data_IF_323423998222
#
_entry.id   IF_323423998222
#
_cell.length_a   1.000
_cell.length_b   1.000
_cell.length_c   1.000
_cell.angle_alpha   90.00
_cell.angle_beta   90.00
_cell.angle_gamma   90.00
#
_symmetry.space_group_name_H-M   'P 1'
#
loop_
_entity.id
_entity.type
_entity.pdbx_description
1 polymer ?
#
# COMPACT_ATOMS: atom_id res chain seq x y z
N UNK A 1 -5.41 -0.78 -21.47
CA UNK A 1 -4.88 -0.41 -20.69
C UNK A 1 -3.77 -1.40 -20.44
N UNK A 2 -2.79 -0.99 -19.84
CA UNK A 2 -1.56 -2.22 -19.55
C UNK A 2 -2.30 -2.71 -18.36
N UNK A 3 -1.69 -3.61 -18.19
CA UNK A 3 -2.38 -4.62 -16.83
C UNK A 3 -1.75 -4.46 -15.66
N UNK A 4 -0.27 -3.74 -15.42
CA UNK A 4 0.32 -3.48 -14.32
C UNK A 4 -0.48 -2.31 -13.85
N UNK A 5 -1.20 -0.99 -14.82
CA UNK A 5 -2.10 0.02 -13.68
C UNK A 5 -3.18 -0.71 -13.50
N UNK A 6 -3.68 -1.31 -13.34
CA UNK A 6 -5.04 -2.55 -13.35
C UNK A 6 -4.88 -2.99 -11.71
N UNK A 7 -3.48 -3.51 -11.58
CA UNK A 7 -3.14 -4.47 -10.14
C UNK A 7 -2.76 -3.21 -9.37
N UNK A 8 -2.47 -2.01 -9.53
CA UNK A 8 -2.23 -0.73 -8.90
C UNK A 8 -3.47 -0.42 -8.17
N UNK A 9 -4.68 -0.39 -8.58
CA UNK A 9 -6.09 -0.04 -8.34
C UNK A 9 -6.81 -1.08 -7.79
N UNK A 10 -6.51 -2.22 -7.60
CA UNK A 10 -7.07 -3.26 -7.08
C UNK A 10 -6.98 -3.61 -5.40
N UNK A 11 -8.27 -2.88 -5.01
CA UNK A 11 -8.24 -3.01 -3.75
C UNK A 11 -8.38 -3.89 -2.77
N UNK A 12 -8.14 -5.18 -3.26
CA UNK A 12 -8.12 -6.79 -2.99
C UNK A 12 -6.28 -7.07 -2.90
N UNK A 13 -5.73 -6.51 -3.65
CA UNK A 13 -4.40 -6.68 -4.00
C UNK A 13 -3.39 -6.05 -3.27
N UNK A 14 -3.83 -4.50 -3.57
CA UNK A 14 -2.90 -3.15 -2.70
C UNK A 14 -3.43 -2.38 -1.87
N UNK A 15 -2.82 -2.79 -0.63
CA UNK A 15 -3.60 -2.45 0.30
C UNK A 15 -3.13 -0.80 0.68
N UNK A 16 -2.12 -0.38 -0.35
CA UNK A 16 -1.43 0.97 -0.38
C UNK A 16 -1.60 1.91 -1.62
N UNK A 17 -3.17 1.46 -1.95
CA UNK A 17 -4.04 2.21 -3.07
C UNK A 17 -3.88 4.22 -2.82
N UNK A 18 -4.17 4.58 -1.52
CA UNK A 18 -4.23 5.73 -1.22
C UNK A 18 -2.64 6.46 -1.07
N UNK A 19 -1.89 5.56 -1.05
CA UNK A 19 -0.10 6.43 -0.96
C UNK A 19 0.46 6.09 -2.83
N UNK A 20 -0.37 5.41 -3.39
CA UNK A 20 -0.07 4.84 -4.72
C UNK A 20 -0.94 6.24 -5.61
N UNK A 21 -1.50 6.84 -4.98
CA UNK A 21 -2.72 7.96 -5.55
C UNK A 21 -2.09 8.83 -5.37
N UNK A 22 -1.61 9.22 -4.04
CA UNK A 22 -0.68 10.18 -3.44
C UNK A 22 0.96 10.56 -3.98
N UNK A 23 1.10 9.48 -4.40
CA UNK A 23 2.54 9.75 -5.14
C UNK A 23 2.49 10.17 -6.81
N UNK A 24 1.15 9.31 -7.07
CA UNK A 24 1.16 9.98 -8.69
C UNK A 24 0.79 11.17 -9.21
N UNK A 25 0.07 11.54 -7.66
CA UNK A 25 -0.89 13.27 -8.18
C UNK A 25 0.60 14.28 -7.77
N UNK A 26 1.14 13.55 -6.87
CA UNK A 26 2.26 14.46 -6.92
C UNK A 26 3.59 14.64 -8.06
N UNK A 27 3.66 13.20 -8.76
CA UNK A 27 4.53 13.21 -10.22
C UNK A 27 3.81 14.36 -11.02
N UNK A 28 2.34 14.07 -11.73
CA UNK A 28 1.45 14.73 -12.16
C UNK A 28 1.66 16.54 -11.40
N UNK A 29 1.77 16.91 -10.63
CA UNK A 29 2.11 18.36 -10.28
C UNK A 29 3.30 18.74 -10.44
N UNK A 30 3.95 17.72 -10.17
CA UNK A 30 5.56 18.84 -10.34
C UNK A 30 6.30 18.29 -11.42
N UNK A 31 5.66 18.22 -12.79
CA UNK A 31 6.62 17.75 -14.18
C UNK A 31 6.79 16.59 -13.81
N UNK A 32 6.77 15.14 -13.22
CA UNK A 32 7.22 13.91 -12.97
C UNK A 32 9.04 14.46 -12.19
N UNK A 33 9.18 15.18 -11.62
CA UNK A 33 10.00 15.81 -10.50
C UNK A 33 10.09 14.07 -9.72
N UNK A 34 10.78 13.70 -9.39
CA UNK A 34 10.44 12.26 -8.48
C UNK A 34 11.21 12.40 -7.48
N UNK A 35 12.18 13.51 -7.17
CA UNK A 35 12.96 14.58 -6.02
C UNK A 35 12.15 15.14 -4.96
N UNK A 36 11.17 15.81 -5.49
CA UNK A 36 9.57 16.61 -5.09
C UNK A 36 9.05 15.51 -4.57
N UNK A 37 8.48 14.10 -4.48
CA UNK A 37 7.84 13.08 -4.53
C UNK A 37 8.57 12.15 -3.53
N UNK A 38 9.68 12.61 -2.75
CA UNK A 38 10.54 11.31 -2.40
C UNK A 38 9.49 10.78 -0.95
N UNK A 39 9.06 11.73 -0.43
CA UNK A 39 8.39 11.33 0.65
C UNK A 39 7.17 10.49 0.27
N UNK A 40 6.41 10.56 -0.77
CA UNK A 40 5.57 10.10 -0.92
C UNK A 40 5.45 8.34 -1.45
N UNK A 41 6.69 8.19 -1.94
CA UNK A 41 7.61 6.99 -2.46
C UNK A 41 7.67 6.08 -1.10
N UNK A 42 8.53 6.89 -0.29
CA UNK A 42 8.87 6.34 0.94
C UNK A 42 7.71 5.93 1.93
N UNK A 43 6.80 6.56 2.15
CA UNK A 43 5.37 6.36 2.75
C UNK A 43 4.66 4.98 1.47
N UNK A 44 4.55 4.91 0.74
CA UNK A 44 4.33 3.91 0.16
C UNK A 44 5.04 2.47 0.33
N UNK A 45 6.62 2.83 -0.02
CA UNK A 45 7.30 1.78 0.48
C UNK A 45 7.19 1.30 1.79
N UNK A 46 6.88 1.86 2.72
CA UNK A 46 6.73 1.48 4.39
C UNK A 46 5.51 0.71 4.30
N UNK A 47 4.40 1.55 3.78
CA UNK A 47 2.95 0.44 3.39
C UNK A 47 3.35 -0.78 3.18
N UNK A 48 3.98 -0.70 1.44
CA UNK A 48 3.95 -2.01 1.17
C UNK A 48 4.78 -2.74 2.42
N UNK A 49 6.04 -2.96 2.84
CA UNK A 49 6.71 -3.13 4.21
C UNK A 49 5.84 -3.67 4.86
N UNK A 50 5.16 -2.92 5.40
CA UNK A 50 4.05 -3.28 6.91
C UNK A 50 3.08 -4.57 6.47
N UNK A 51 2.39 -4.52 5.28
CA UNK A 51 1.45 -5.34 4.86
C UNK A 51 2.23 -6.84 4.25
N UNK A 52 3.48 -6.49 3.64
CA UNK A 52 4.09 -8.24 3.63
C UNK A 52 4.75 -8.20 4.77
N UNK A 53 4.80 -7.55 6.28
CA UNK A 53 5.51 -8.05 7.10
C UNK A 53 4.31 -9.39 8.22
N UNK A 54 2.67 -7.99 7.56
CA UNK A 54 1.28 -8.75 8.27
C UNK A 54 1.20 -10.43 7.47
N UNK A 55 1.18 -10.54 6.36
CA UNK A 55 1.44 -11.15 5.10
C UNK A 55 1.77 -12.48 5.28
N UNK A 56 3.32 -12.39 5.89
CA UNK A 56 3.90 -13.49 6.46
C UNK A 56 3.87 -14.08 7.97
N UNK A 57 3.51 -13.30 8.62
CA UNK A 57 2.88 -13.51 10.21
C UNK A 57 2.15 -14.42 9.42
N UNK A 58 0.86 -13.89 8.90
CA UNK A 58 -0.15 -14.93 8.62
C UNK A 58 -0.02 -15.97 8.25
N UNK A 59 0.60 -15.94 7.30
CA UNK A 59 1.36 -17.43 6.35
C UNK A 59 2.15 -18.33 7.48
N UNK A 60 3.04 -17.56 8.20
CA UNK A 60 3.29 -18.41 9.83
C UNK A 60 2.18 -19.16 10.46
N UNK A 61 1.32 -18.60 10.51
CA UNK A 61 0.23 -18.89 11.04
C UNK A 61 -0.69 -20.13 9.98
N UNK A 62 -0.33 -20.01 9.36
CA UNK A 62 -1.39 -21.15 8.19
C UNK A 62 -2.70 -20.44 8.17
N UNK A 63 -3.17 -19.01 7.98
CA UNK A 63 -4.23 -18.10 8.33
C UNK A 63 -4.52 -17.83 6.40
N UNK A 64 -5.09 -18.20 5.99
CA UNK A 64 -5.93 -17.97 4.77
C UNK A 64 -6.74 -17.09 4.62
N UNK A 65 -7.44 -16.13 3.59
CA UNK A 65 -6.39 -15.49 2.82
C UNK A 65 -4.60 -15.00 3.56
N UNK A 66 -3.66 -15.16 2.93
CA UNK A 66 -2.28 -14.63 3.56
C UNK A 66 -2.86 -13.14 3.25
N UNK A 67 -3.66 -12.15 2.16
CA UNK A 67 -3.71 -10.99 2.70
C UNK A 67 -4.97 -10.50 3.68
N UNK A 68 -4.71 -9.82 4.65
CA UNK A 68 -6.24 -9.49 5.30
C UNK A 68 -7.38 -9.04 4.18
N UNK A 69 -8.45 -9.29 4.82
CA UNK A 69 -9.81 -8.53 4.18
C UNK A 69 -9.57 -7.10 4.61
N UNK A 70 -10.63 -6.44 3.80
CA UNK A 70 -10.78 -4.58 3.98
C UNK A 70 -11.22 -4.42 5.52
N UNK A 71 -12.09 -5.37 5.95
CA UNK A 71 -12.55 -4.97 7.39
C UNK A 71 -11.11 -5.13 8.51
N UNK A 72 -10.17 -6.03 8.22
CA UNK A 72 -9.23 -6.41 8.89
C UNK A 72 -7.95 -5.31 8.67
N UNK A 73 -7.75 -5.05 7.30
CA UNK A 73 -6.86 -3.69 7.22
C UNK A 73 -7.68 -3.34 8.32
N UNK A 74 -8.81 -2.73 8.11
CA UNK A 74 -8.99 -1.30 8.57
C UNK A 74 -8.83 -1.21 10.60
N UNK A 75 -9.70 -2.71 10.71
CA UNK A 75 -8.58 -2.84 12.55
C UNK A 75 -7.38 -2.50 12.94
N UNK A 76 -6.81 -3.34 11.64
CA UNK A 76 -4.97 -2.77 11.87
C UNK A 76 -4.75 -1.62 11.75
N UNK A 77 -5.18 -0.91 11.29
CA UNK A 77 -4.63 0.13 10.88
C UNK A 77 -5.33 1.36 12.48
N UNK A 78 -6.59 1.10 12.78
CA UNK A 78 -6.81 1.37 14.01
C UNK A 78 -5.92 1.16 14.89
N UNK A 79 -5.60 -0.05 14.94
CA UNK A 79 -4.77 -0.44 16.32
C UNK A 79 -3.25 0.01 16.31
N UNK A 80 -2.54 0.36 15.08
CA UNK A 80 -1.36 0.61 15.29
C UNK A 80 -1.02 2.15 14.49
N UNK A 81 -2.17 2.88 14.78
CA UNK A 81 -2.05 4.82 13.60
C UNK A 81 -1.42 4.32 12.76
N UNK A 82 -1.56 4.47 11.60
CA UNK A 82 -1.06 4.52 10.11
C UNK A 82 0.10 4.72 10.31
N UNK A 83 0.98 3.29 10.17
CA UNK A 83 2.37 3.82 10.82
C UNK A 83 2.98 4.19 9.48
N UNK A 84 2.73 5.04 8.06
CA UNK A 84 3.29 5.35 6.93
C UNK A 84 2.52 6.88 6.81
#
# INVERSE_FOLDING_TARGET
>A
MPKYAQQLRDHDRNPCIAETDASRKCMDDNNYKKDMCTDYFLKYKNCRKFWHDIMMQRKRNGVKPEMPSAEERKKILESVEKPY
#
